data_IF_148215767316
#
_entry.id   IF_148215767316
#
_cell.length_a   1.000
_cell.length_b   1.000
_cell.length_c   1.000
_cell.angle_alpha   90.00
_cell.angle_beta   90.00
_cell.angle_gamma   90.00
#
_symmetry.space_group_name_H-M   'P 1'
#
loop_
_entity.id
_entity.type
_entity.pdbx_description
1 polymer ?
#
# COMPACT_ATOMS: atom_id res chain seq x y z
N UNK A 1 -24.38 19.77 5.49
CA UNK A 1 -23.14 20.68 4.94
C UNK A 1 -22.46 19.53 4.23
N UNK A 2 -22.43 19.99 2.81
CA UNK A 2 -21.11 19.63 2.07
C UNK A 2 -19.75 20.01 2.84
N UNK A 3 -18.85 19.38 3.08
CA UNK A 3 -16.87 19.71 2.87
C UNK A 3 -16.42 19.97 1.79
N UNK A 4 -16.17 21.37 1.36
CA UNK A 4 -15.72 21.30 0.61
C UNK A 4 -14.18 20.56 0.64
N UNK A 5 -13.93 19.59 -0.37
CA UNK A 5 -12.63 18.96 -0.18
C UNK A 5 -11.36 19.99 -0.96
N UNK A 6 -10.55 20.03 -0.25
CA UNK A 6 -9.55 21.00 0.07
C UNK A 6 -8.23 20.05 -1.24
N UNK A 7 -7.87 21.02 -2.06
CA UNK A 7 -6.83 20.56 -3.35
C UNK A 7 -5.96 19.78 -2.67
N UNK A 8 -5.70 18.69 -3.56
CA UNK A 8 -4.34 17.34 -3.13
C UNK A 8 -3.05 17.64 -3.44
N UNK A 9 -2.17 17.06 -3.69
CA UNK A 9 -0.76 17.37 -3.75
C UNK A 9 -1.28 16.64 -5.66
N UNK A 10 0.14 17.78 -6.38
CA UNK A 10 0.09 17.02 -7.83
C UNK A 10 0.22 16.16 -8.09
N UNK A 11 -0.38 15.18 -9.75
CA UNK A 11 -0.59 14.39 -9.81
C UNK A 11 -1.39 13.43 -8.64
N UNK A 12 -2.31 14.23 -7.56
CA UNK A 12 -2.85 12.93 -7.25
C UNK A 12 -4.55 13.33 -7.44
N UNK A 13 -4.46 14.09 -8.41
CA UNK A 13 -6.01 14.26 -8.96
C UNK A 13 -7.36 12.90 -8.89
N UNK A 14 -6.79 12.16 -9.74
CA UNK A 14 -7.38 11.07 -9.93
C UNK A 14 -7.91 10.28 -8.81
N UNK A 15 -6.87 10.37 -7.92
CA UNK A 15 -7.49 9.44 -6.23
C UNK A 15 -8.96 9.70 -5.96
N UNK A 16 -9.59 9.00 -6.16
CA UNK A 16 -11.42 9.09 -5.55
C UNK A 16 -11.44 9.74 -4.20
N UNK A 17 -11.71 10.56 -4.08
CA UNK A 17 -12.31 11.13 -2.41
C UNK A 17 -13.66 11.53 -2.51
N UNK A 18 -13.90 11.49 -0.62
CA UNK A 18 -15.37 11.34 -1.01
C UNK A 18 -15.61 11.79 1.00
N UNK A 19 -16.58 12.38 1.22
CA UNK A 19 -16.77 12.83 2.26
C UNK A 19 -17.39 11.33 3.38
N UNK A 20 -16.80 11.35 4.55
CA UNK A 20 -17.55 10.10 5.20
C UNK A 20 -18.73 10.91 6.36
N UNK A 21 -19.99 10.86 6.43
CA UNK A 21 -20.56 11.34 7.52
C UNK A 21 -20.83 10.38 8.90
N UNK A 22 -20.48 9.23 8.79
CA UNK A 22 -19.79 8.32 9.26
C UNK A 22 -18.37 8.37 10.44
N UNK A 23 -17.75 9.17 10.12
CA UNK A 23 -16.20 9.10 10.63
C UNK A 23 -16.30 10.98 10.55
N UNK A 24 -17.25 11.52 9.96
CA UNK A 24 -16.97 12.86 10.36
C UNK A 24 -15.29 13.31 9.01
N UNK A 25 -15.48 12.90 8.04
CA UNK A 25 -13.81 12.51 7.63
C UNK A 25 -14.05 12.85 6.28
N UNK A 26 -13.00 13.22 5.53
CA UNK A 26 -12.67 12.83 4.01
C UNK A 26 -12.12 11.74 3.63
N UNK A 27 -12.13 10.83 3.21
CA UNK A 27 -11.88 9.83 2.82
C UNK A 27 -10.96 9.78 1.27
N UNK A 28 -9.74 9.46 1.29
CA UNK A 28 -8.99 8.62 -0.17
C UNK A 28 -8.84 7.62 -0.17
N UNK A 29 -9.13 7.16 -1.32
CA UNK A 29 -9.58 5.81 -1.56
C UNK A 29 -8.25 5.00 -2.38
N UNK A 30 -7.52 4.32 -1.83
CA UNK A 30 -6.19 3.44 -2.53
C UNK A 30 -6.45 2.21 -3.36
N UNK A 31 -6.49 2.36 -4.48
CA UNK A 31 -6.98 0.92 -5.14
C UNK A 31 -5.51 0.22 -5.01
N UNK A 32 -5.43 -1.34 -5.41
CA UNK A 32 -4.03 -1.93 -5.86
C UNK A 32 -3.24 -1.44 -6.97
N UNK A 33 -1.79 -0.99 -6.70
CA UNK A 33 -0.97 -0.29 -7.60
C UNK A 33 -1.29 1.08 -7.42
N UNK A 34 -1.70 2.04 -6.76
CA UNK A 34 -1.91 3.08 -6.32
C UNK A 34 -1.06 3.68 -5.01
N UNK A 35 -0.91 4.56 -4.82
CA UNK A 35 -0.12 5.20 -3.51
C UNK A 35 -0.91 7.30 -3.64
N UNK A 36 -0.91 7.36 -2.02
CA UNK A 36 -1.73 8.55 -2.04
C UNK A 36 -0.90 9.20 -0.88
N UNK A 37 -0.44 10.63 -1.21
CA UNK A 37 0.47 11.25 -0.17
C UNK A 37 -0.62 12.67 -0.16
N UNK A 38 -0.78 12.95 1.23
CA UNK A 38 -1.46 14.03 1.88
C UNK A 38 -0.84 14.64 3.06
N UNK A 39 -1.36 16.25 2.91
CA UNK A 39 -1.02 17.25 4.05
C UNK A 39 -2.10 17.40 4.89
N UNK A 40 -3.51 17.03 4.01
CA UNK A 40 -4.85 17.34 4.25
C UNK A 40 -5.10 16.46 5.93
N UNK A 41 -6.53 17.07 6.61
CA UNK A 41 -6.52 16.66 7.71
C UNK A 41 -7.88 15.31 7.16
N UNK A 42 -6.94 14.10 6.34
CA UNK A 42 -8.25 13.29 6.11
C UNK A 42 -7.98 11.64 6.14
N UNK A 43 -8.40 10.99 5.64
CA UNK A 43 -8.11 9.14 6.13
C UNK A 43 -8.14 8.77 4.21
N UNK A 44 -6.65 7.92 4.61
CA UNK A 44 -6.31 7.16 3.30
C UNK A 44 -6.99 5.78 4.03
N UNK A 45 -7.82 5.48 2.91
CA UNK A 45 -7.99 3.77 3.09
C UNK A 45 -8.08 2.77 2.07
N UNK A 46 -7.70 1.89 2.38
CA UNK A 46 -7.81 0.57 1.52
C UNK A 46 -8.36 -0.70 1.98
N UNK A 47 -8.32 -1.55 1.27
CA UNK A 47 -8.87 -3.29 1.82
C UNK A 47 -7.64 -3.94 1.03
N UNK A 48 -7.42 -4.87 2.24
CA UNK A 48 -6.31 -5.42 1.73
C UNK A 48 -6.21 -6.87 2.14
N UNK A 49 -6.41 -7.92 1.04
CA UNK A 49 -6.04 -9.25 1.06
C UNK A 49 -4.97 -9.73 0.90
N UNK A 50 -4.30 -10.55 0.30
CA UNK A 50 -2.37 -10.63 0.27
C UNK A 50 -1.85 -9.58 -0.25
N UNK A 51 -1.85 -8.78 -0.66
CA UNK A 51 -1.27 -7.42 -0.89
C UNK A 51 -0.62 -6.76 0.39
N UNK A 52 0.09 -5.78 0.27
CA UNK A 52 0.81 -5.27 1.42
C UNK A 52 0.30 -3.76 1.13
N UNK A 53 -0.25 -2.77 2.40
CA UNK A 53 -0.13 -1.31 2.12
C UNK A 53 0.84 -1.06 3.45
N UNK A 54 2.19 0.39 3.00
CA UNK A 54 2.86 1.03 4.22
C UNK A 54 2.42 2.23 4.03
N UNK A 55 1.93 2.65 5.20
CA UNK A 55 1.55 3.63 5.88
C UNK A 55 3.18 4.74 6.23
N UNK A 56 3.14 5.35 6.03
CA UNK A 56 4.60 6.08 5.77
C UNK A 56 4.29 7.73 6.51
N UNK A 57 4.62 8.27 7.07
CA UNK A 57 4.54 9.43 8.13
C UNK A 57 5.55 10.55 8.43
N UNK A 58 5.32 11.84 8.49
CA UNK A 58 6.35 12.63 9.45
C UNK A 58 5.41 13.12 10.58
N UNK A 59 5.29 12.99 11.70
CA UNK A 59 4.05 13.19 12.61
C UNK A 59 4.43 14.76 13.08
N UNK A 60 5.71 15.31 12.88
CA UNK A 60 6.11 16.94 13.09
C UNK A 60 5.35 17.68 12.06
N UNK A 61 5.63 17.26 11.10
CA UNK A 61 4.99 18.05 9.98
C UNK A 61 3.42 17.57 9.42
N UNK A 62 2.44 16.55 9.76
CA UNK A 62 1.64 16.12 9.84
C UNK A 62 1.18 15.97 8.72
N UNK A 63 2.85 15.38 7.75
CA UNK A 63 2.48 14.28 6.54
C UNK A 63 2.77 13.37 6.30
N UNK A 64 1.63 12.98 5.18
CA UNK A 64 2.17 11.17 5.50
C UNK A 64 1.01 10.29 4.02
N UNK A 65 1.47 9.23 3.58
CA UNK A 65 0.95 8.70 2.54
C UNK A 65 0.60 7.23 3.38
N UNK A 66 0.07 6.72 1.78
CA UNK A 66 0.24 4.82 2.19
C UNK A 66 -0.14 4.49 0.30
N UNK A 67 0.58 3.62 -0.26
CA UNK A 67 1.00 2.34 -0.62
C UNK A 67 -0.28 1.55 -0.90
N UNK A 68 -0.79 0.59 -1.83
CA UNK A 68 -1.37 -0.71 -1.99
C UNK A 68 -0.59 -1.54 -3.27
N UNK A 69 0.32 -2.03 -2.96
CA UNK A 69 1.18 -3.33 -3.99
C UNK A 69 0.83 -4.56 -3.49
N UNK A 70 1.17 -5.52 -4.72
CA UNK A 70 1.06 -6.96 -4.64
C UNK A 70 2.47 -7.14 -5.59
N UNK A 71 3.19 -8.19 -4.93
CA UNK A 71 4.77 -8.38 -6.41
C UNK A 71 4.06 -9.09 -6.86
N UNK A 72 4.78 -9.03 -8.23
CA UNK A 72 4.24 -10.19 -9.73
C UNK A 72 5.00 -11.44 -9.20
N UNK A 73 5.16 -12.51 -7.93
CA UNK A 73 5.86 -13.41 -7.53
C UNK A 73 5.80 -14.46 -8.28
N UNK A 74 6.22 -15.62 -9.40
CA UNK A 74 5.97 -16.25 -9.73
C UNK A 74 6.63 -17.67 -9.62
N UNK A 75 7.82 -17.60 -8.66
CA UNK A 75 8.54 -18.71 -8.28
C UNK A 75 8.86 -18.30 -6.79
N UNK A 76 9.17 -18.82 -6.03
CA UNK A 76 9.87 -18.20 -4.82
C UNK A 76 11.06 -18.16 -4.86
N UNK A 77 11.98 -18.53 -5.66
CA UNK A 77 13.43 -18.03 -6.39
C UNK A 77 12.84 -16.54 -6.81
N UNK A 78 12.05 -15.73 -6.70
CA UNK A 78 11.54 -14.58 -7.16
C UNK A 78 12.31 -13.42 -6.17
N UNK A 79 12.15 -13.92 -5.05
CA UNK A 79 12.44 -12.97 -3.88
C UNK A 79 13.62 -13.18 -3.22
N UNK A 80 13.93 -14.44 -3.94
CA UNK A 80 15.99 -14.34 -3.01
C UNK A 80 16.73 -13.55 -4.57
N UNK A 81 16.33 -13.33 -5.53
CA UNK A 81 16.95 -12.43 -6.55
C UNK A 81 16.80 -11.00 -6.66
N UNK A 82 17.49 -9.99 -5.77
CA UNK A 82 17.51 -8.50 -5.78
C UNK A 82 17.08 -8.02 -6.92
N UNK A 83 17.31 -8.42 -8.27
CA UNK A 83 17.19 -8.04 -9.75
C UNK A 83 15.86 -8.96 -10.29
N UNK A 84 15.17 -9.17 -9.36
CA UNK A 84 13.99 -9.94 -10.10
C UNK A 84 13.12 -8.76 -10.62
N UNK A 85 12.20 -8.80 -11.16
CA UNK A 85 10.98 -8.04 -11.89
C UNK A 85 10.18 -7.53 -10.29
N UNK A 86 10.19 -9.06 -9.94
CA UNK A 86 9.60 -8.81 -8.53
C UNK A 86 9.46 -7.76 -7.50
N UNK A 87 10.87 -7.91 -7.47
CA UNK A 87 11.51 -7.16 -6.30
C UNK A 87 11.76 -5.34 -6.79
N UNK A 88 12.08 -5.01 -7.80
CA UNK A 88 12.02 -3.75 -8.34
C UNK A 88 10.81 -3.19 -8.06
N UNK A 89 9.59 -4.11 -8.79
CA UNK A 89 8.43 -3.80 -8.23
C UNK A 89 8.15 -3.19 -7.06
N UNK A 90 8.39 -4.15 -6.29
CA UNK A 90 8.23 -3.70 -4.61
C UNK A 90 9.15 -2.58 -4.18
N UNK A 91 10.46 -2.63 -5.10
CA UNK A 91 11.34 -0.89 -4.69
C UNK A 91 11.02 0.25 -5.23
N UNK A 92 10.09 0.01 -6.14
CA UNK A 92 9.67 1.24 -6.78
C UNK A 92 8.50 1.51 -6.19
N UNK A 93 7.39 0.27 -5.78
CA UNK A 93 6.34 0.43 -5.28
C UNK A 93 6.51 1.48 -4.03
N UNK A 94 7.87 1.43 -2.90
CA UNK A 94 8.07 2.20 -2.02
C UNK A 94 8.77 3.02 -1.83
N UNK A 95 10.00 3.19 -2.93
CA UNK A 95 10.62 4.47 -2.81
C UNK A 95 9.46 5.81 -3.48
N UNK A 96 9.00 5.27 -4.31
CA UNK A 96 7.79 6.32 -5.03
C UNK A 96 7.08 7.20 -3.70
N UNK A 97 6.31 6.48 -2.73
CA UNK A 97 5.96 6.73 -1.46
C UNK A 97 6.74 7.87 -0.91
N UNK A 98 7.78 6.98 -0.48
CA UNK A 98 8.76 7.45 0.65
C UNK A 98 9.33 9.22 -0.18
N UNK A 99 9.45 9.06 -1.58
CA UNK A 99 10.61 9.91 -1.94
C UNK A 99 9.06 11.36 -2.28
N UNK A 100 7.81 10.58 -2.59
CA UNK A 100 6.87 11.95 -2.29
C UNK A 100 6.76 12.22 -1.45
N UNK A 101 6.55 11.87 -0.19
CA UNK A 101 6.62 12.00 1.33
C UNK A 101 7.65 13.46 1.39
N UNK A 102 8.87 12.52 1.37
CA UNK A 102 10.03 13.69 1.63
C UNK A 102 10.30 14.76 0.33
N UNK A 103 10.14 14.82 -0.95
CA UNK A 103 9.37 15.89 -1.65
C UNK A 103 8.96 16.84 -0.97
N UNK A 104 7.75 16.16 -0.36
CA UNK A 104 6.96 17.58 -0.09
C UNK A 104 7.11 18.08 1.97
N UNK A 105 8.45 17.70 2.14
CA UNK A 105 9.33 18.75 3.43
C UNK A 105 8.70 17.98 4.58
N UNK A 106 8.91 16.29 4.05
CA UNK A 106 9.30 15.35 5.67
C UNK A 106 10.73 15.08 5.37
N UNK A 107 11.08 14.64 6.61
CA UNK A 107 12.46 14.47 7.30
C UNK A 107 13.02 12.73 7.09
N UNK A 108 13.99 12.20 6.44
CA UNK A 108 14.30 11.00 6.67
C UNK A 108 14.44 10.14 7.81
N UNK A 109 14.69 11.18 8.99
CA UNK A 109 15.12 10.65 10.20
C UNK A 109 13.82 10.81 10.98
N UNK A 110 12.88 11.44 10.63
CA UNK A 110 11.29 11.64 11.19
C UNK A 110 10.37 10.16 10.48
N UNK A 111 10.42 9.87 9.77
CA UNK A 111 9.81 8.79 8.91
C UNK A 111 9.23 7.62 10.21
N UNK A 112 8.91 7.44 9.67
CA UNK A 112 7.55 6.19 11.05
C UNK A 112 6.80 5.70 9.72
N UNK A 113 7.17 4.01 10.11
CA UNK A 113 6.11 3.22 9.18
C UNK A 113 5.31 2.33 9.79
N UNK A 114 3.82 2.25 9.01
CA UNK A 114 3.62 0.99 9.76
C UNK A 114 3.36 -0.18 8.25
N UNK A 115 3.05 -1.70 8.77
CA UNK A 115 2.56 -2.02 7.65
C UNK A 115 1.70 -3.29 7.68
N UNK A 116 0.92 -2.97 6.85
CA UNK A 116 -0.36 -4.09 6.79
C UNK A 116 -0.70 -4.92 5.69
N UNK A 117 -1.20 -6.23 5.74
CA UNK A 117 -2.22 -6.77 4.87
C UNK A 117 -1.27 -8.60 4.71
N UNK A 118 -0.91 -8.96 3.77
CA UNK A 118 -0.30 -10.11 3.24
C UNK A 118 -1.08 -11.46 3.74
N UNK A 119 -2.45 -11.22 3.96
CA UNK A 119 -3.19 -12.02 4.06
C UNK A 119 -3.61 -13.23 3.10
N UNK A 120 -3.47 -14.71 3.51
CA UNK A 120 -3.86 -16.09 3.26
C UNK A 120 -5.19 -16.10 2.57
N UNK A 121 -5.49 -15.07 1.46
CA UNK A 121 -7.04 -15.08 1.09
C UNK A 121 -7.14 -16.14 -0.24
N UNK A 122 -6.35 -15.86 -1.10
CA UNK A 122 -6.23 -16.69 -2.46
C UNK A 122 -5.56 -18.23 -2.24
N UNK A 123 -6.88 -19.20 -2.10
CA UNK A 123 -6.47 -20.65 -1.60
C UNK A 123 -5.95 -21.52 -3.09
N UNK A 124 -6.03 -20.95 -4.10
CA UNK A 124 -5.31 -22.17 -5.19
C UNK A 124 -4.10 -21.01 -5.06
N UNK A 125 -3.11 -19.89 -4.75
CA UNK A 125 -1.91 -19.33 -4.79
C UNK A 125 -1.18 -19.83 -3.54
N UNK A 126 0.02 -20.66 -3.55
CA UNK A 126 0.76 -20.22 -2.48
C UNK A 126 1.37 -19.06 -2.67
N UNK A 127 1.14 -18.80 -1.02
CA UNK A 127 2.11 -17.44 -0.22
C UNK A 127 2.14 -16.43 -1.08
N UNK A 128 1.80 -15.82 -2.02
CA UNK A 128 1.51 -14.65 -2.73
C UNK A 128 1.63 -13.91 -1.20
N UNK A 129 1.20 -13.50 -0.52
CA UNK A 129 0.99 -13.18 0.87
C UNK A 129 1.97 -12.82 1.70
N UNK A 130 2.53 -13.98 1.96
CA UNK A 130 3.97 -14.47 2.57
C UNK A 130 5.30 -13.49 1.25
N UNK A 131 4.75 -14.03 0.61
CA UNK A 131 6.25 -13.49 -0.50
C UNK A 131 6.51 -12.05 -0.43
N UNK A 132 5.01 -11.32 -0.52
CA UNK A 132 4.42 -9.76 0.23
C UNK A 132 5.07 -9.39 1.32
N UNK A 133 4.98 -10.20 2.57
CA UNK A 133 5.53 -9.33 3.64
C UNK A 133 6.89 -9.86 3.61
N UNK A 134 7.79 -10.77 3.43
CA UNK A 134 9.29 -11.04 3.08
C UNK A 134 9.65 -10.02 2.84
N UNK A 135 8.97 -9.46 1.47
CA UNK A 135 9.99 -8.74 0.91
C UNK A 135 9.50 -7.19 1.42
N UNK A 136 9.13 -6.85 2.20
CA UNK A 136 8.03 -5.61 3.18
C UNK A 136 8.80 -5.64 3.80
N UNK A 137 9.15 -6.52 4.79
CA UNK A 137 10.13 -6.54 5.48
C UNK A 137 11.97 -6.43 5.74
N UNK A 138 12.43 -7.18 4.54
CA UNK A 138 13.25 -7.26 4.03
C UNK A 138 13.76 -5.74 3.70
N UNK A 139 12.72 -5.18 2.59
CA UNK A 139 13.23 -3.13 2.25
C UNK A 139 13.14 -2.56 3.58
N UNK A 140 12.43 -3.32 4.24
CA UNK A 140 12.39 -1.82 5.99
C UNK A 140 13.49 -2.07 6.96
N UNK A 141 14.21 -3.49 6.74
CA UNK A 141 15.74 -3.59 7.02
C UNK A 141 16.51 -3.45 6.54
N UNK A 142 16.98 -2.91 5.39
CA UNK A 142 18.17 -2.75 4.04
C UNK A 142 17.91 -1.51 4.23
N UNK A 143 16.88 -0.34 3.94
CA UNK A 143 16.60 0.81 3.84
C UNK A 143 16.75 1.67 5.35
N UNK A 144 16.96 0.82 6.47
CA UNK A 144 17.19 0.88 8.09
C UNK A 144 15.80 2.21 8.34
N UNK A 145 14.68 1.94 8.03
CA UNK A 145 13.68 2.31 8.36
C UNK A 145 12.43 2.21 9.68
N UNK A 146 12.17 3.07 10.28
CA UNK A 146 12.04 3.11 11.78
C UNK A 146 10.06 2.34 11.61
N UNK A 147 10.28 1.15 11.61
CA UNK A 147 9.17 0.73 11.57
C UNK A 147 8.29 0.74 13.04
N UNK A 148 7.20 1.57 13.09
CA UNK A 148 6.75 0.86 14.47
C UNK A 148 5.12 0.86 15.10
N UNK A 149 4.84 0.02 13.81
CA UNK A 149 3.41 -0.84 13.88
C UNK A 149 3.62 -1.78 13.31
N UNK A 150 2.78 -3.22 12.84
CA UNK A 150 2.54 -3.73 11.91
C UNK A 150 1.49 -4.80 11.97
N UNK A 151 0.60 -5.35 11.32
CA UNK A 151 -0.42 -5.94 11.43
C UNK A 151 -0.79 -6.70 9.97
N UNK A 152 0.27 -8.08 9.62
CA UNK A 152 0.32 -9.00 8.58
C UNK A 152 0.03 -10.34 8.76
N UNK A 153 -0.29 -11.24 7.55
CA UNK A 153 -0.42 -12.40 7.51
C UNK A 153 -1.58 -13.01 7.59
N UNK A 154 -2.05 -13.99 8.27
CA UNK A 154 -3.54 -14.72 8.66
C UNK A 154 -4.40 -14.57 7.53
N UNK A 155 -5.75 -15.34 7.80
CA UNK A 155 -6.69 -15.81 7.21
C UNK A 155 -7.75 -14.19 6.45
N UNK A 156 -7.28 -13.22 6.95
CA UNK A 156 -9.01 -12.35 6.89
C UNK A 156 -8.25 -11.60 6.46
N UNK A 157 -9.22 -10.91 5.11
CA UNK A 157 -8.80 -9.16 4.79
C UNK A 157 -8.79 -8.68 5.65
N UNK A 158 -8.32 -7.19 5.32
CA UNK A 158 -8.38 -6.14 6.40
C UNK A 158 -8.93 -4.83 5.52
N UNK A 159 -9.34 -4.18 6.11
CA UNK A 159 -10.01 -2.55 6.00
C UNK A 159 -8.94 -2.23 6.99
N UNK A 160 -8.37 -0.61 6.03
CA UNK A 160 -8.12 -0.08 7.32
C UNK A 160 -7.69 1.55 6.39
N UNK A 161 -8.42 2.58 7.60
CA UNK A 161 -8.13 4.08 7.56
C UNK A 161 -6.62 4.38 8.31
N UNK A 162 -6.13 5.02 7.26
CA UNK A 162 -4.96 5.78 7.92
C UNK A 162 -4.81 7.07 8.04
N UNK A 163 -4.71 7.69 8.70
CA UNK A 163 -4.46 9.23 9.19
C UNK A 163 -3.16 9.70 9.26
N UNK A 164 -2.90 10.10 7.83
CA UNK A 164 -1.60 11.30 7.62
C UNK A 164 -0.91 12.38 8.74
N UNK A 165 -1.35 12.82 9.24
CA UNK A 165 -1.37 13.64 10.10
C UNK A 165 -0.84 13.41 11.36
N UNK A 166 -1.32 12.27 11.75
CA UNK A 166 -1.11 11.97 13.46
C UNK A 166 -0.55 10.58 13.06
N UNK A 167 -0.33 9.81 11.77
CA UNK A 167 0.41 8.02 12.22
C UNK A 167 -0.78 7.15 12.42
N UNK A 168 -2.19 7.59 13.15
CA UNK A 168 -2.93 6.84 13.85
C UNK A 168 -3.74 6.24 12.59
N UNK A 169 -3.65 4.38 13.02
CA UNK A 169 -4.57 3.39 11.66
C UNK A 169 -5.63 2.98 12.50
N UNK A 170 -6.59 2.77 11.78
CA UNK A 170 -7.61 1.82 12.48
C UNK A 170 -7.99 0.75 11.10
N UNK A 171 -8.10 -0.28 12.16
CA UNK A 171 -7.99 -1.38 11.39
C UNK A 171 -9.52 -2.37 11.76
N UNK A 172 -10.17 -2.75 10.42
CA UNK A 172 -10.88 -4.09 10.90
C UNK A 172 -10.68 -5.12 9.95
N UNK A 173 -10.74 -6.39 10.54
CA UNK A 173 -10.26 -7.98 10.39
C UNK A 173 -12.19 -7.95 9.33
N UNK A 174 -11.53 -8.46 8.36
CA UNK A 174 -13.03 -8.97 7.82
C UNK A 174 -13.22 -10.74 7.96
N UNK A 175 -13.66 -10.64 8.69
CA UNK A 175 -14.05 -12.02 8.82
C UNK A 175 -15.38 -12.83 8.61
N UNK A 176 -16.39 -12.13 8.69
CA UNK A 176 -17.53 -12.26 7.44
C UNK A 176 -17.65 -11.98 5.95
N UNK A 177 -17.27 -11.94 5.60
CA UNK A 177 -17.16 -11.79 3.93
C UNK A 177 -17.99 -13.21 3.27
N UNK A 178 -19.17 -12.70 2.86
CA UNK A 178 -19.79 -13.52 2.30
C UNK A 178 -19.49 -14.06 0.55
N UNK A 179 -19.00 -13.22 0.11
CA UNK A 179 -18.42 -12.87 -0.95
C UNK A 179 -16.73 -13.27 -1.38
N UNK A 180 -16.45 -13.49 -2.60
CA UNK A 180 -15.02 -13.24 -2.61
C UNK A 180 -14.57 -12.31 -3.65
N UNK A 181 -15.58 -11.13 -3.57
CA UNK A 181 -14.94 -9.67 -4.12
C UNK A 181 -13.75 -9.51 -4.14
N UNK A 182 -12.96 -9.59 -2.70
CA UNK A 182 -11.65 -8.59 -2.87
C UNK A 182 -10.80 -9.84 -3.45
N UNK A 183 -10.81 -11.10 -3.52
CA UNK A 183 -10.43 -12.53 -3.75
C UNK A 183 -9.98 -12.09 -5.47
N UNK A 184 -11.39 -11.60 -6.33
CA UNK A 184 -11.50 -11.54 -7.64
C UNK A 184 -10.97 -10.39 -7.95
N UNK A 185 -10.74 -9.16 -6.98
CA UNK A 185 -9.95 -7.94 -7.33
C UNK A 185 -8.22 -8.24 -7.50
N UNK A 186 -7.88 -8.66 -6.45
CA UNK A 186 -6.71 -9.36 -6.25
C UNK A 186 -5.94 -10.01 -7.36
N UNK A 187 -6.45 -11.29 -7.67
CA UNK A 187 -6.26 -12.08 -8.55
C UNK A 187 -6.42 -11.33 -10.02
N UNK A 188 -7.14 -10.60 -10.53
CA UNK A 188 -7.39 -9.18 -11.57
C UNK A 188 -6.05 -9.10 -11.91
N UNK A 189 -6.08 -8.07 -10.65
CA UNK A 189 -4.83 -6.88 -10.26
C UNK A 189 -3.38 -8.10 -10.77
N UNK A 190 -3.29 -9.10 -10.29
CA UNK A 190 -2.13 -10.08 -10.70
C UNK A 190 -1.57 -10.12 -11.73
N UNK A 191 -3.01 -10.90 -12.66
CA UNK A 191 -3.03 -10.67 -13.97
C UNK A 191 -2.75 -9.88 -14.43
N UNK A 192 -2.89 -8.38 -14.45
CA UNK A 192 -2.64 -7.51 -15.08
C UNK A 192 -0.72 -7.07 -15.10
N UNK A 193 -0.63 -7.03 -13.79
CA UNK A 193 1.16 -7.18 -13.19
C UNK A 193 1.61 -8.25 -14.27
N UNK A 194 1.62 -9.76 -14.47
CA UNK A 194 2.11 -10.70 -15.25
C UNK A 194 1.72 -9.93 -16.91
N UNK A 195 0.87 -9.35 -17.45
CA UNK A 195 0.63 -8.55 -18.91
C UNK A 195 1.66 -7.73 -18.87
N UNK A 196 1.83 -6.92 -18.18
CA UNK A 196 2.70 -5.90 -17.96
C UNK A 196 4.16 -6.02 -18.06
N UNK A 197 4.22 -6.99 -17.24
CA UNK A 197 6.07 -7.94 -17.24
C UNK A 197 6.28 -8.29 -19.07
N UNK A 198 5.12 -8.80 -19.67
CA UNK A 198 5.63 -9.37 -20.57
C UNK A 198 5.88 -8.21 -21.91
N UNK A 199 5.02 -6.66 -21.63
CA UNK A 199 5.27 -5.90 -22.56
C UNK A 199 6.79 -4.80 -22.48
N UNK A 200 7.26 -4.88 -21.38
CA UNK A 200 8.68 -4.25 -20.66
C UNK A 200 10.46 -4.79 -21.33
N UNK A 201 9.81 -5.96 -21.86
CA UNK A 201 10.64 -7.10 -22.30
C UNK A 201 11.29 -6.83 -23.70
N UNK A 202 11.17 -5.60 -24.07
CA UNK A 202 10.94 -5.77 -25.53
C UNK A 202 11.57 -4.24 -26.22
N UNK A 203 12.42 -3.05 -24.94
CA UNK A 203 13.15 -2.05 -25.49
C UNK A 203 14.07 -2.14 -24.42
N UNK A 204 14.88 -2.74 -24.62
CA UNK A 204 16.67 -2.35 -24.14
C UNK A 204 17.27 -1.84 -25.76
N UNK A 205 16.96 -0.85 -26.24
CA UNK A 205 18.00 -0.21 -26.72
C UNK A 205 19.51 0.39 -25.52
#
# INVERSE_FOLDING_TARGET
MHAELRPVLPSFEHIKRYWDSGRDSVIAKVLPGEFYVSKNNELISTVLGSCIAACVYDEILGIGGMNHFMLPIQKDTDLKNAHSLSCRYGNWAMEYLINEVLKNGASRHNLKIKLFGGGKIISAMTDIGLGNISFAMAYIEEEALNLVAHDMGGPWPRKIFFHPHTGKVYMKKLRNLHNNTIEKREVRYLQNLKKQEVTTDIELF
#
